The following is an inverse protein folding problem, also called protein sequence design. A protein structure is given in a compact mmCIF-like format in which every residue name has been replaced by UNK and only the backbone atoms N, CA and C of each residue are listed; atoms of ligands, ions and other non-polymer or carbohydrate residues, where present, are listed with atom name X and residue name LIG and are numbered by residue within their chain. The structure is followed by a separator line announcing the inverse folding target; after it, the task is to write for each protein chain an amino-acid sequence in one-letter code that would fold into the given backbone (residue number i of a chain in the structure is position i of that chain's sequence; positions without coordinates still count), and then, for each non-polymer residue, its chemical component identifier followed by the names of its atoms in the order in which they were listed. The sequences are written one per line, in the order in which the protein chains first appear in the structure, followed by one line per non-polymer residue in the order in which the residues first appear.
data_IF_514270357935
#
_entry.id   IF_514270357935
#
_cell.length_a   1.000
_cell.length_b   1.000
_cell.length_c   1.000
_cell.angle_alpha   90.00
_cell.angle_beta   90.00
_cell.angle_gamma   90.00
#
_symmetry.space_group_name_H-M   'P 1'
#
loop_
_entity.id
_entity.type
_entity.pdbx_description
1 polymer ?
#
# COMPACT_ATOMS: atom_id res chain seq x y z
N UNK A 1 -15.80 -20.87 -56.71
CA UNK A 1 -15.50 -20.98 -55.46
C UNK A 1 -16.14 -19.72 -54.86
N UNK A 2 -17.12 -19.96 -54.22
CA UNK A 2 -17.40 -19.03 -53.22
C UNK A 2 -17.04 -17.55 -52.05
N UNK A 3 -17.69 -16.68 -52.44
CA UNK A 3 -17.63 -15.69 -51.09
C UNK A 3 -16.73 -14.14 -51.25
N UNK A 4 -17.60 -13.26 -52.09
CA UNK A 4 -16.71 -12.22 -51.75
C UNK A 4 -17.03 -12.13 -49.91
N UNK A 5 -15.63 -11.39 -49.65
CA UNK A 5 -15.42 -11.13 -48.04
C UNK A 5 -15.96 -10.05 -47.56
N UNK A 6 -17.08 -9.98 -46.10
CA UNK A 6 -16.87 -9.35 -45.02
C UNK A 6 -17.82 -7.81 -45.35
N UNK A 7 -18.67 -8.13 -45.71
CA UNK A 7 -20.13 -7.20 -44.75
C UNK A 7 -19.46 -5.70 -44.92
N UNK A 8 -20.18 -5.41 -45.81
CA UNK A 8 -20.42 -3.21 -45.96
C UNK A 8 -20.50 -2.99 -44.55
N UNK A 9 -20.27 -2.17 -44.55
CA UNK A 9 -20.40 -1.02 -43.84
C UNK A 9 -21.77 -0.88 -42.92
N UNK A 10 -22.47 -1.05 -42.04
CA UNK A 10 -23.93 0.46 -42.02
C UNK A 10 -23.82 1.47 -42.15
N UNK A 11 -24.47 1.93 -42.70
CA UNK A 11 -24.54 3.40 -43.47
C UNK A 11 -25.15 4.32 -41.71
N UNK A 12 -25.51 3.35 -40.77
CA UNK A 12 -26.24 3.80 -39.77
C UNK A 12 -24.95 3.56 -38.74
N UNK A 13 -23.50 3.24 -38.83
CA UNK A 13 -22.92 3.62 -37.82
C UNK A 13 -22.40 4.54 -36.75
N UNK A 14 -22.51 5.73 -37.72
CA UNK A 14 -22.18 6.70 -36.74
C UNK A 14 -23.29 7.00 -35.97
N UNK A 15 -24.45 7.10 -36.49
CA UNK A 15 -25.59 7.42 -35.57
C UNK A 15 -25.84 6.25 -33.97
N UNK A 16 -25.21 5.25 -34.60
CA UNK A 16 -25.28 4.02 -33.44
C UNK A 16 -24.11 4.31 -32.11
N UNK A 17 -22.79 5.47 -32.87
CA UNK A 17 -21.54 5.17 -32.70
C UNK A 17 -22.16 6.63 -31.30
N UNK A 18 -23.19 7.25 -31.93
CA UNK A 18 -23.49 8.40 -30.97
C UNK A 18 -24.14 7.92 -30.18
N UNK A 19 -25.76 7.16 -29.74
CA UNK A 19 -26.15 6.32 -29.03
C UNK A 19 -25.66 6.14 -28.36
N UNK A 20 -24.19 4.97 -28.60
CA UNK A 20 -23.31 4.00 -27.59
C UNK A 20 -22.43 5.27 -26.96
N UNK A 21 -22.37 6.40 -27.37
CA UNK A 21 -21.43 7.53 -26.63
C UNK A 21 -22.42 8.17 -25.37
N UNK A 22 -23.31 8.55 -25.90
CA UNK A 22 -25.04 9.07 -24.58
C UNK A 22 -24.66 8.24 -23.65
N UNK A 23 -25.30 6.87 -24.08
CA UNK A 23 -25.76 5.88 -23.28
C UNK A 23 -24.61 5.71 -21.89
N UNK A 24 -23.12 5.41 -22.63
CA UNK A 24 -22.50 4.96 -21.66
C UNK A 24 -21.38 6.53 -20.96
N UNK A 25 -21.88 7.60 -21.74
CA UNK A 25 -20.84 8.44 -20.87
C UNK A 25 -19.49 8.63 -22.11
N UNK A 26 -19.09 9.78 -22.00
CA UNK A 26 -17.76 10.13 -22.70
C UNK A 26 -16.98 9.83 -21.58
N UNK A 27 -17.01 10.08 -20.55
CA UNK A 27 -16.00 9.83 -19.16
C UNK A 27 -15.74 8.06 -19.19
N UNK A 28 -16.69 7.33 -19.20
CA UNK A 28 -16.18 5.78 -19.19
C UNK A 28 -16.37 5.11 -20.79
N UNK A 29 -16.28 5.69 -21.46
CA UNK A 29 -16.35 5.14 -23.02
C UNK A 29 -15.07 4.83 -23.21
N UNK A 30 -14.78 3.77 -23.17
CA UNK A 30 -13.95 2.91 -23.86
C UNK A 30 -13.87 2.47 -25.38
N UNK A 31 -12.58 2.23 -25.85
CA UNK A 31 -12.38 1.97 -27.43
C UNK A 31 -13.06 0.56 -27.12
N UNK A 32 -12.75 -0.46 -26.49
CA UNK A 32 -12.99 -1.96 -26.33
C UNK A 32 -14.58 -1.50 -25.71
N UNK A 33 -15.07 -0.60 -25.41
CA UNK A 33 -16.66 -0.58 -24.96
C UNK A 33 -17.38 -0.44 -25.98
N UNK A 34 -17.02 0.33 -26.79
CA UNK A 34 -17.61 1.08 -27.91
C UNK A 34 -17.72 -0.29 -29.21
N UNK A 35 -16.73 -0.58 -29.23
CA UNK A 35 -16.30 -2.30 -30.15
C UNK A 35 -17.16 -2.98 -29.57
N UNK A 36 -17.34 -3.15 -28.53
CA UNK A 36 -18.00 -4.74 -28.29
C UNK A 36 -19.34 -4.08 -28.59
N UNK A 37 -20.06 -2.95 -27.87
CA UNK A 37 -21.38 -2.49 -28.18
C UNK A 37 -22.01 -2.43 -29.70
N UNK A 38 -21.47 -2.14 -30.51
CA UNK A 38 -21.27 -2.03 -31.63
C UNK A 38 -21.28 -2.82 -32.27
N UNK A 39 -20.38 -4.44 -32.15
CA UNK A 39 -20.72 -6.12 -32.14
C UNK A 39 -21.82 -6.61 -31.62
N UNK A 40 -22.22 -6.36 -30.36
CA UNK A 40 -23.62 -6.41 -29.62
C UNK A 40 -25.00 -6.51 -31.00
N UNK A 41 -24.35 -4.62 -31.34
CA UNK A 41 -25.79 -4.17 -32.01
C UNK A 41 -26.00 -4.85 -33.52
N UNK A 42 -24.76 -5.35 -33.94
CA UNK A 42 -25.04 -5.54 -35.64
C UNK A 42 -24.61 -6.79 -35.52
N UNK A 43 -24.11 -7.35 -34.46
CA UNK A 43 -23.95 -9.36 -34.53
C UNK A 43 -22.92 -9.39 -35.28
N UNK A 44 -21.78 -8.65 -35.81
CA UNK A 44 -20.73 -8.27 -36.65
C UNK A 44 -19.66 -8.41 -35.92
N UNK A 45 -18.39 -9.04 -36.80
CA UNK A 45 -17.12 -9.06 -36.13
C UNK A 45 -16.39 -7.50 -36.83
N UNK A 46 -16.38 -6.43 -35.68
CA UNK A 46 -15.49 -4.83 -36.50
C UNK A 46 -14.23 -5.27 -36.36
N UNK A 47 -13.90 -6.20 -35.89
CA UNK A 47 -12.60 -6.48 -35.58
C UNK A 47 -11.50 -6.02 -37.23
N UNK A 48 -12.15 -6.23 -38.68
CA UNK A 48 -11.47 -5.93 -39.74
C UNK A 48 -11.71 -4.50 -40.04
N UNK A 49 -12.51 -3.64 -39.27
CA UNK A 49 -13.26 -2.59 -39.72
C UNK A 49 -12.52 -1.28 -38.61
N UNK A 50 -11.70 -1.99 -37.59
CA UNK A 50 -11.51 -1.08 -36.02
C UNK A 50 -10.74 0.09 -36.61
N UNK A 51 -10.05 0.46 -37.76
CA UNK A 51 -9.83 1.57 -38.59
C UNK A 51 -10.82 2.31 -38.67
N UNK A 52 -11.37 1.98 -39.54
CA UNK A 52 -12.67 2.80 -40.26
C UNK A 52 -13.65 3.38 -38.60
N UNK A 53 -13.87 2.67 -37.38
CA UNK A 53 -14.52 2.94 -36.26
C UNK A 53 -13.68 3.94 -35.55
N UNK A 54 -12.18 3.53 -35.62
CA UNK A 54 -11.28 4.73 -34.81
C UNK A 54 -11.36 6.37 -35.72
N UNK A 55 -11.44 5.99 -37.11
CA UNK A 55 -11.53 7.10 -37.93
C UNK A 55 -12.31 7.91 -37.73
N UNK A 56 -13.97 6.94 -37.61
CA UNK A 56 -15.14 7.60 -37.36
C UNK A 56 -15.63 8.32 -35.67
N UNK A 57 -14.88 7.40 -34.41
CA UNK A 57 -14.77 7.76 -33.52
C UNK A 57 -14.35 9.31 -33.22
N UNK A 58 -13.17 9.74 -33.83
CA UNK A 58 -12.14 10.30 -33.96
C UNK A 58 -12.65 11.66 -34.40
N UNK A 59 -13.91 11.85 -35.32
CA UNK A 59 -14.17 12.59 -35.85
C UNK A 59 -15.39 12.71 -35.49
N UNK A 60 -15.90 11.77 -34.67
CA UNK A 60 -17.05 12.02 -33.82
C UNK A 60 -16.91 13.20 -32.26
N UNK A 61 -15.75 12.55 -31.46
CA UNK A 61 -15.04 13.62 -30.89
C UNK A 61 -14.76 15.21 -30.98
N UNK A 62 -14.59 15.17 -32.17
CA UNK A 62 -13.80 16.44 -32.57
C UNK A 62 -15.12 17.28 -33.45
N UNK A 63 -16.45 16.61 -33.15
CA UNK A 63 -18.24 17.29 -33.27
C UNK A 63 -18.23 18.42 -32.06
N UNK A 64 -18.62 19.73 -32.67
CA UNK A 64 -18.72 20.63 -30.84
C UNK A 64 -19.30 20.68 -30.53
N UNK A 65 -20.39 19.70 -30.63
CA UNK A 65 -21.70 18.62 -29.72
C UNK A 65 -20.71 18.11 -28.15
N UNK A 66 -20.04 16.70 -28.85
CA UNK A 66 -19.19 16.47 -28.13
C UNK A 66 -18.48 17.02 -27.17
N UNK A 67 -17.38 17.96 -28.18
CA UNK A 67 -16.66 18.85 -27.49
C UNK A 67 -17.35 19.86 -26.27
N UNK A 68 -18.49 19.93 -26.44
CA UNK A 68 -19.17 21.00 -25.25
C UNK A 68 -19.98 19.95 -24.14
N UNK A 69 -19.88 18.81 -24.23
CA UNK A 69 -20.14 17.94 -23.48
C UNK A 69 -19.12 17.60 -22.31
N UNK A 70 -17.51 17.28 -23.37
CA UNK A 70 -16.22 16.88 -22.40
C UNK A 70 -16.23 18.32 -21.38
N UNK A 71 -16.31 19.45 -22.26
CA UNK A 71 -15.89 20.51 -21.38
C UNK A 71 -17.10 21.05 -20.32
N UNK A 72 -18.38 20.34 -20.32
CA UNK A 72 -19.08 20.75 -19.14
C UNK A 72 -18.77 19.25 -18.18
N UNK A 73 -18.06 18.43 -18.92
CA UNK A 73 -17.57 17.58 -18.04
C UNK A 73 -16.25 17.59 -16.68
N UNK A 74 -15.57 18.27 -17.86
CA UNK A 74 -14.40 19.18 -16.91
C UNK A 74 -14.70 20.31 -16.48
N UNK A 75 -15.35 21.18 -16.88
CA UNK A 75 -16.00 22.13 -15.76
C UNK A 75 -16.42 21.37 -14.30
N UNK A 76 -17.48 20.27 -14.73
CA UNK A 76 -18.47 20.01 -13.79
C UNK A 76 -16.91 19.57 -12.50
N UNK A 77 -15.87 18.59 -13.01
CA UNK A 77 -14.92 18.05 -11.97
C UNK A 77 -13.60 19.30 -11.60
N UNK A 78 -13.96 20.64 -12.36
CA UNK A 78 -13.02 21.65 -12.10
C UNK A 78 -13.99 22.18 -10.94
N UNK A 79 -15.09 22.68 -10.53
CA UNK A 79 -15.67 23.15 -9.61
C UNK A 79 -16.10 22.41 -8.61
N UNK A 80 -16.42 20.71 -8.69
CA UNK A 80 -16.20 19.90 -7.61
C UNK A 80 -14.97 20.16 -6.74
N UNK A 81 -13.98 20.35 -7.76
CA UNK A 81 -12.52 20.25 -7.20
C UNK A 81 -12.46 21.30 -6.21
N UNK A 82 -13.07 22.73 -6.75
CA UNK A 82 -13.20 24.17 -6.41
C UNK A 82 -14.04 24.38 -5.31
N UNK A 83 -15.03 23.72 -5.43
CA UNK A 83 -16.12 23.52 -4.19
C UNK A 83 -15.04 23.00 -2.62
N UNK A 84 -14.19 21.96 -3.19
CA UNK A 84 -13.76 21.36 -2.33
C UNK A 84 -12.53 21.56 -1.78
N UNK A 85 -11.73 22.48 -2.37
CA UNK A 85 -10.74 23.56 -2.11
C UNK A 85 -11.28 24.43 -1.18
N UNK A 86 -12.46 25.12 -1.62
CA UNK A 86 -12.82 26.31 -0.80
C UNK A 86 -13.69 25.50 0.76
N UNK A 87 -14.14 24.08 0.62
CA UNK A 87 -14.56 23.87 2.23
C UNK A 87 -13.07 23.31 2.87
N UNK A 88 -12.19 23.25 2.20
CA UNK A 88 -11.06 23.13 3.51
C UNK A 88 -10.45 24.23 3.63
N UNK A 89 -10.82 25.49 3.68
CA UNK A 89 -10.20 26.77 4.14
C UNK A 89 -11.36 27.21 5.42
N UNK A 90 -12.28 26.80 5.38
CA UNK A 90 -13.11 26.93 6.84
C UNK A 90 -12.93 26.49 8.21
N UNK A 91 -12.64 26.90 9.07
CA UNK A 91 -11.81 26.24 9.72
C UNK A 91 -13.34 26.12 10.79
N UNK A 92 -13.60 25.02 11.06
CA UNK A 92 -15.00 24.18 12.26
C UNK A 92 -14.95 22.49 12.30
N UNK A 93 -14.34 22.64 13.57
CA UNK A 93 -14.59 20.91 14.65
C UNK A 93 -15.11 20.01 13.35
N UNK A 94 -14.10 18.76 13.39
CA UNK A 94 -14.50 17.38 13.87
C UNK A 94 -15.59 16.80 12.99
N UNK A 95 -15.28 16.27 11.62
CA UNK A 95 -15.39 15.20 11.16
C UNK A 95 -14.57 14.72 9.79
N UNK A 96 -13.74 14.27 10.11
CA UNK A 96 -12.74 13.90 8.89
C UNK A 96 -13.34 13.14 7.90
N UNK A 97 -13.84 13.82 6.95
CA UNK A 97 -14.87 13.31 5.83
C UNK A 97 -13.77 12.71 4.22
N UNK A 98 -14.13 11.19 4.27
CA UNK A 98 -13.71 10.14 3.42
C UNK A 98 -12.75 10.38 2.25
N UNK A 99 -12.50 11.88 1.40
CA UNK A 99 -12.36 12.43 0.66
C UNK A 99 -10.64 12.54 0.02
N UNK A 100 -9.78 12.88 1.23
CA UNK A 100 -8.76 12.84 1.10
C UNK A 100 -7.52 11.70 1.19
N UNK A 101 -8.57 10.76 1.46
CA UNK A 101 -7.57 9.03 1.26
C UNK A 101 -7.72 8.16 -0.07
N UNK A 102 -8.36 9.32 -0.54
CA UNK A 102 -7.78 8.47 -1.99
C UNK A 102 -6.48 8.63 -3.08
N UNK A 103 -6.17 9.56 -2.83
CA UNK A 103 -5.15 10.36 -3.85
C UNK A 103 -3.39 9.92 -2.89
N UNK A 104 -3.84 9.72 -1.23
CA UNK A 104 -2.43 9.56 -0.42
C UNK A 104 -2.54 7.80 -0.55
N UNK A 105 -3.54 7.04 -1.15
CA UNK A 105 -3.26 5.74 -1.19
C UNK A 105 -2.76 4.81 -2.53
N UNK A 106 -1.29 5.41 -2.22
CA UNK A 106 -0.52 4.84 -3.39
C UNK A 106 -0.89 3.82 -4.39
N UNK A 107 -1.19 3.74 -5.30
CA UNK A 107 -1.71 2.91 -6.39
C UNK A 107 -1.12 1.36 -6.03
N UNK A 108 -1.84 0.59 -4.83
CA UNK A 108 -1.37 -0.46 -4.51
C UNK A 108 -1.22 -1.47 -5.80
N UNK A 109 -0.05 -2.48 -6.08
CA UNK A 109 0.11 -3.16 -6.70
C UNK A 109 -0.84 -4.18 -6.63
N UNK A 110 -1.63 -4.49 -7.99
CA UNK A 110 -3.03 -5.53 -7.58
C UNK A 110 -2.74 -6.84 -8.08
N UNK A 111 -3.28 -7.85 -7.71
CA UNK A 111 -3.11 -9.39 -7.87
C UNK A 111 -3.27 -9.35 -9.68
N UNK A 112 -2.83 -9.68 -10.40
CA UNK A 112 -2.28 -9.91 -11.75
C UNK A 112 -3.96 -10.90 -11.70
N UNK A 113 -4.89 -10.49 -12.82
CA UNK A 113 -6.28 -11.19 -12.59
C UNK A 113 -6.60 -12.93 -12.70
N UNK A 114 -5.26 -13.55 -13.43
CA UNK A 114 -5.39 -15.02 -13.11
C UNK A 114 -4.63 -15.60 -12.08
N UNK A 115 -4.27 -14.35 -10.82
CA UNK A 115 -3.79 -15.05 -9.46
C UNK A 115 -4.78 -15.92 -9.14
N UNK A 116 -4.13 -17.14 -8.56
CA UNK A 116 -5.24 -17.94 -7.90
C UNK A 116 -5.83 -17.62 -6.25
N UNK A 117 -6.75 -17.63 -6.24
CA UNK A 117 -7.75 -17.41 -5.22
C UNK A 117 -6.81 -18.15 -3.40
N UNK A 118 -6.60 -16.98 -2.71
CA UNK A 118 -6.32 -17.75 -1.72
C UNK A 118 -6.75 -18.83 -1.11
N UNK A 119 -5.94 -19.43 -0.04
CA UNK A 119 -7.04 -20.18 0.80
C UNK A 119 -7.83 -19.65 1.80
N UNK A 120 -9.31 -20.10 1.79
CA UNK A 120 -9.96 -19.52 2.65
C UNK A 120 -10.13 -20.62 4.37
N UNK A 121 -9.74 -19.35 4.75
CA UNK A 121 -10.02 -19.64 6.64
C UNK A 121 -11.29 -20.52 7.28
N UNK A 122 -10.97 -21.24 8.19
CA UNK A 122 -12.18 -21.93 8.42
C UNK A 122 -13.31 -21.25 8.62
N UNK A 123 -13.13 -19.82 9.47
CA UNK A 123 -14.13 -18.47 9.74
C UNK A 123 -14.76 -18.67 8.30
N UNK A 124 -14.04 -17.93 7.43
CA UNK A 124 -14.84 -17.55 6.01
C UNK A 124 -15.65 -18.56 5.37
N UNK A 125 -15.21 -20.09 5.64
CA UNK A 125 -15.91 -21.25 5.23
C UNK A 125 -17.05 -21.27 5.70
N UNK A 126 -17.51 -21.22 7.14
CA UNK A 126 -18.57 -20.98 8.08
C UNK A 126 -19.35 -19.85 7.46
N UNK A 127 -18.45 -18.26 7.40
CA UNK A 127 -19.14 -17.25 7.08
C UNK A 127 -20.38 -17.53 5.51
N UNK A 128 -19.62 -18.12 4.28
CA UNK A 128 -20.36 -18.20 3.34
C UNK A 128 -21.12 -19.34 3.07
N UNK A 129 -21.28 -20.27 3.97
CA UNK A 129 -22.61 -21.46 4.37
C UNK A 129 -23.63 -20.72 5.14
N UNK A 130 -23.19 -19.69 6.44
CA UNK A 130 -24.65 -19.16 7.04
C UNK A 130 -24.65 -18.12 6.77
N UNK A 131 -24.23 -17.18 5.67
CA UNK A 131 -24.59 -15.82 5.36
C UNK A 131 -25.75 -15.40 4.96
N UNK A 132 -26.41 -16.76 3.79
CA UNK A 132 -27.33 -16.71 3.47
C UNK A 132 -28.62 -16.91 4.46
N UNK A 133 -28.46 -17.78 5.28
CA UNK A 133 -29.24 -18.04 6.45
C UNK A 133 -29.71 -16.82 7.31
N UNK A 134 -28.49 -16.15 7.78
CA UNK A 134 -28.68 -14.96 8.43
C UNK A 134 -29.16 -13.57 7.81
N UNK A 135 -28.43 -13.60 6.56
CA UNK A 135 -29.84 -12.92 5.53
C UNK A 135 -31.08 -12.76 5.26
N UNK A 136 -31.35 -14.36 5.54
CA UNK A 136 -32.62 -14.67 5.27
C UNK A 136 -33.47 -13.91 6.21
N UNK A 137 -32.84 -14.44 7.47
CA UNK A 137 -33.47 -14.15 8.48
C UNK A 137 -33.26 -12.63 8.71
N UNK A 138 -32.75 -11.92 8.60
CA UNK A 138 -32.00 -10.35 8.68
C UNK A 138 -31.76 -9.50 7.37
N UNK A 139 -33.17 -9.78 6.58
CA UNK A 139 -32.50 -9.04 5.09
C UNK A 139 -32.81 -7.72 4.96
N UNK A 140 -33.38 -6.87 5.84
CA UNK A 140 -32.83 -5.14 5.89
C UNK A 140 -31.86 -4.95 6.63
N UNK A 141 -31.29 -6.22 6.97
CA UNK A 141 -29.79 -5.66 7.89
C UNK A 141 -28.60 -5.56 6.72
N UNK A 142 -27.64 -4.56 6.93
CA UNK A 142 -26.42 -4.59 6.43
C UNK A 142 -25.54 -5.45 6.73
N UNK A 143 -25.24 -5.67 5.27
CA UNK A 143 -23.86 -6.33 5.38
C UNK A 143 -22.92 -6.61 6.47
N UNK A 144 -22.20 -5.49 6.93
CA UNK A 144 -21.38 -4.99 7.85
C UNK A 144 -22.14 -6.27 9.42
N UNK A 145 -23.11 -5.51 9.48
CA UNK A 145 -23.89 -6.22 10.59
C UNK A 145 -24.18 -7.26 11.12
N UNK A 146 -24.42 -8.54 9.86
CA UNK A 146 -24.59 -9.35 9.47
C UNK A 146 -23.09 -10.16 9.99
N UNK A 147 -22.08 -9.43 9.09
CA UNK A 147 -20.90 -10.04 9.44
C UNK A 147 -20.28 -9.87 11.21
N UNK A 148 -20.58 -9.02 11.58
CA UNK A 148 -20.49 -8.95 13.21
C UNK A 148 -20.81 -9.93 13.70
N UNK A 149 -22.42 -10.25 13.88
CA UNK A 149 -23.30 -11.07 14.13
C UNK A 149 -22.37 -12.36 13.80
N UNK A 150 -21.73 -12.64 12.44
CA UNK A 150 -21.55 -13.68 12.52
C UNK A 150 -20.10 -14.40 13.02
N UNK A 151 -19.10 -13.37 13.36
CA UNK A 151 -17.93 -13.11 13.59
C UNK A 151 -18.46 -13.70 15.69
N UNK A 152 -19.65 -13.08 15.94
CA UNK A 152 -19.50 -13.43 17.34
C UNK A 152 -20.39 -15.09 17.69
N UNK A 153 -21.13 -15.73 16.61
CA UNK A 153 -21.80 -16.45 16.53
C UNK A 153 -20.19 -17.73 16.32
N UNK A 154 -19.48 -17.51 14.98
CA UNK A 154 -18.34 -18.35 15.13
C UNK A 154 -17.50 -18.19 16.33
N UNK A 155 -17.60 -17.14 17.29
CA UNK A 155 -16.55 -17.13 18.59
C UNK A 155 -17.11 -18.31 19.49
N UNK A 156 -18.63 -18.16 19.75
CA UNK A 156 -19.66 -19.19 20.23
C UNK A 156 -19.58 -20.32 19.48
N UNK A 157 -19.10 -20.41 18.10
CA UNK A 157 -19.51 -22.37 17.86
C UNK A 157 -18.60 -23.33 18.91
N UNK A 158 -19.11 -24.29 18.83
CA UNK A 158 -18.33 -25.45 19.79
C UNK A 158 -17.28 -25.49 18.63
N UNK A 159 -16.49 -26.40 19.93
CA UNK A 159 -15.08 -26.99 19.32
C UNK A 159 -15.31 -28.17 17.98
N UNK A 160 -16.64 -28.56 18.35
CA UNK A 160 -16.69 -29.66 16.92
C UNK A 160 -17.38 -29.21 15.82
N UNK A 161 -17.91 -28.02 15.68
CA UNK A 161 -18.00 -27.19 14.62
C UNK A 161 -17.25 -26.52 13.88
N UNK A 162 -16.13 -25.72 14.67
CA UNK A 162 -14.87 -25.62 14.78
C UNK A 162 -13.98 -26.15 13.85
N UNK A 163 -13.74 -27.45 14.36
CA UNK A 163 -13.28 -28.58 13.99
C UNK A 163 -13.64 -29.05 12.58
N UNK A 164 -14.94 -29.36 12.12
CA UNK A 164 -15.34 -29.64 11.00
C UNK A 164 -15.06 -28.37 9.65
N UNK A 165 -14.95 -26.75 10.10
CA UNK A 165 -14.61 -26.18 8.93
C UNK A 165 -13.16 -25.53 9.34
N UNK A 166 -12.39 -26.51 10.18
CA UNK A 166 -11.13 -26.39 10.04
C UNK A 166 -10.54 -27.67 9.07
N UNK A 167 -10.93 -28.84 9.52
CA UNK A 167 -10.76 -29.98 8.15
C UNK A 167 -11.00 -29.07 6.38
N UNK A 168 -12.28 -28.11 6.27
CA UNK A 168 -12.85 -27.78 5.20
C UNK A 168 -11.62 -27.04 4.55
N UNK A 169 -10.40 -26.12 5.76
CA UNK A 169 -9.74 -25.41 5.26
C UNK A 169 -8.83 -25.99 5.29
N UNK A 170 -8.52 -27.15 5.97
CA UNK A 170 -7.23 -27.82 5.43
C UNK A 170 -7.29 -28.33 4.21
N UNK A 171 -8.30 -28.97 3.48
CA UNK A 171 -8.49 -29.38 2.71
C UNK A 171 -8.22 -28.04 1.15
N UNK A 172 -9.14 -27.04 1.67
CA UNK A 172 -9.18 -26.04 1.04
C UNK A 172 -7.64 -25.09 0.56
N UNK A 173 -6.99 -25.18 1.49
CA UNK A 173 -5.60 -25.24 1.27
C UNK A 173 -4.22 -25.93 0.30
N UNK A 174 -4.73 -27.46 0.06
CA UNK A 174 -4.81 -28.40 -0.68
C UNK A 174 -4.89 -27.96 -2.04
N UNK A 175 -6.45 -27.12 -2.04
CA UNK A 175 -6.46 -26.58 -3.37
C UNK A 175 -5.83 -25.70 -4.01
N UNK A 176 -5.95 -24.50 -2.95
CA UNK A 176 -4.69 -23.68 -2.74
C UNK A 176 -3.56 -23.77 -3.50
N UNK A 177 -2.50 -24.74 -2.82
CA UNK A 177 -1.52 -25.29 -3.17
C UNK A 177 -1.28 -25.73 -4.50
N UNK A 178 -2.14 -26.76 -4.78
CA UNK A 178 -2.31 -27.24 -6.32
C UNK A 178 -2.51 -26.05 -7.30
N UNK A 179 -3.43 -24.82 -6.89
CA UNK A 179 -3.70 -23.87 -8.43
C UNK A 179 -2.45 -22.83 -8.42
N UNK A 180 -1.80 -22.41 -6.76
CA UNK A 180 -0.18 -22.09 -7.35
C UNK A 180 0.45 -22.83 -7.79
N UNK A 181 0.93 -24.14 -7.05
CA UNK A 181 2.10 -24.34 -8.31
C UNK A 181 1.81 -24.76 -9.56
N UNK A 182 -0.03 -25.20 -9.86
CA UNK A 182 -0.53 -24.82 -11.50
C UNK A 182 0.15 -23.10 -11.57
N UNK A 183 0.07 -22.24 -11.37
CA UNK A 183 0.27 -20.48 -11.65
C UNK A 183 1.61 -20.51 -12.20
N UNK A 184 2.18 -21.24 -10.92
CA UNK A 184 4.21 -21.03 -10.91
C UNK A 184 4.46 -21.63 -12.25
N UNK A 185 3.85 -22.71 -12.33
CA UNK A 185 4.80 -23.55 -13.17
C UNK A 185 3.79 -23.25 -15.08
N UNK A 186 2.91 -22.15 -15.41
CA UNK A 186 2.93 -21.72 -15.95
C UNK A 186 3.56 -20.10 -16.17
N UNK A 187 4.29 -19.99 -15.57
CA UNK A 187 4.71 -18.58 -15.28
C UNK A 187 4.71 -17.30 -14.74
N UNK A 188 3.49 -17.77 -13.77
CA UNK A 188 2.80 -16.67 -12.58
C UNK A 188 4.17 -16.41 -11.15
N UNK A 189 4.12 -15.55 -11.27
CA UNK A 189 5.11 -14.73 -10.05
C UNK A 189 4.34 -14.86 -8.78
N UNK A 190 4.34 -14.96 -7.35
CA UNK A 190 3.75 -15.14 -6.16
C UNK A 190 3.42 -13.39 -5.72
N UNK A 191 2.36 -13.08 -6.28
CA UNK A 191 2.11 -11.95 -5.27
C UNK A 191 2.40 -11.86 -4.23
N UNK A 192 3.25 -10.48 -3.73
CA UNK A 192 3.72 -10.46 -2.57
C UNK A 192 2.88 -8.67 -1.95
N UNK A 193 1.64 -8.90 -1.43
CA UNK A 193 1.23 -7.51 -1.02
C UNK A 193 1.79 -6.82 -0.16
N UNK A 194 2.17 -5.81 -0.71
CA UNK A 194 2.99 -4.62 0.15
C UNK A 194 4.20 -5.24 0.69
N UNK A 195 4.41 -5.43 0.07
CA UNK A 195 6.27 -5.72 0.56
C UNK A 195 6.88 -4.31 0.48
N UNK A 196 7.33 -4.05 2.02
CA UNK A 196 7.85 -2.40 2.21
C UNK A 196 8.40 -2.52 0.76
N UNK A 197 8.68 -1.25 -0.07
CA UNK A 197 9.55 -0.95 -1.26
C UNK A 197 11.01 -1.11 -0.34
N UNK A 198 11.35 -2.24 -1.20
CA UNK A 198 12.39 -2.83 -0.54
C UNK A 198 13.02 -2.21 0.96
N UNK A 199 12.55 -3.44 1.51
CA UNK A 199 13.60 -3.64 2.72
C UNK A 199 14.77 -4.44 1.91
N UNK A 200 15.79 -3.84 1.53
CA UNK A 200 17.02 -3.50 0.24
C UNK A 200 17.14 -5.12 0.92
N UNK A 201 17.05 -6.36 -0.29
CA UNK A 201 17.44 -7.50 0.29
C UNK A 201 18.39 -7.53 1.54
N UNK A 202 17.89 -7.99 2.54
CA UNK A 202 18.29 -7.97 3.32
C UNK A 202 19.98 -8.51 3.04
N UNK A 203 21.34 -8.01 2.61
CA UNK A 203 22.30 -8.43 2.72
C UNK A 203 22.25 -9.78 3.29
N UNK A 204 22.08 -10.78 3.14
CA UNK A 204 22.73 -12.22 4.38
C UNK A 204 23.78 -11.61 5.08
N UNK A 205 23.75 -11.03 6.07
CA UNK A 205 24.87 -10.22 6.87
C UNK A 205 24.96 -11.51 7.86
N UNK A 206 26.13 -12.04 7.35
CA UNK A 206 26.42 -13.23 7.70
C UNK A 206 26.26 -13.47 9.12
N UNK A 207 25.89 -14.57 9.64
CA UNK A 207 25.23 -14.22 11.25
C UNK A 207 26.40 -14.45 12.31
N UNK A 208 27.89 -14.57 11.42
CA UNK A 208 28.94 -14.42 12.51
C UNK A 208 29.14 -13.17 12.11
N UNK A 209 28.99 -11.74 11.16
CA UNK A 209 29.52 -10.61 11.18
C UNK A 209 29.31 -9.93 12.10
N UNK A 210 30.19 -8.99 12.94
CA UNK A 210 29.96 -8.15 14.22
C UNK A 210 29.13 -7.54 14.20
N UNK A 211 28.86 -7.35 15.56
CA UNK A 211 27.72 -6.90 15.74
C UNK A 211 28.32 -4.66 16.07
N UNK A 212 27.48 -3.95 15.24
CA UNK A 212 28.28 -2.81 15.27
C UNK A 212 28.78 -2.38 16.40
N UNK A 213 29.65 -1.39 16.87
CA UNK A 213 30.16 -0.25 17.86
C UNK A 213 28.59 0.11 18.43
N UNK A 214 28.75 -0.11 19.75
CA UNK A 214 27.77 0.64 20.40
C UNK A 214 28.18 1.92 20.92
N UNK A 215 27.51 3.40 20.35
CA UNK A 215 27.66 4.47 20.98
C UNK A 215 27.51 5.14 22.27
N UNK A 216 27.52 6.23 22.96
CA UNK A 216 27.96 5.92 24.55
C UNK A 216 26.68 6.39 24.44
N UNK A 217 25.62 6.82 23.94
CA UNK A 217 24.02 6.64 24.61
C UNK A 217 23.53 5.17 24.51
N UNK A 218 24.18 4.73 23.86
CA UNK A 218 23.18 3.09 24.23
C UNK A 218 24.12 2.45 25.42
N UNK A 219 25.23 2.82 25.47
CA UNK A 219 26.18 2.57 27.01
C UNK A 219 25.21 2.85 28.17
N UNK A 220 24.60 4.70 28.19
CA UNK A 220 23.61 4.94 29.01
C UNK A 220 22.48 4.02 28.94
N UNK A 221 22.30 4.40 27.74
CA UNK A 221 20.66 3.38 28.15
C UNK A 221 20.39 2.43 28.27
N UNK A 222 21.85 1.34 28.33
CA UNK A 222 21.62 0.08 28.92
C UNK A 222 21.99 0.35 30.16
N UNK A 223 22.28 0.90 31.23
CA UNK A 223 22.53 1.67 32.90
C UNK A 223 21.03 1.91 32.92
N UNK A 224 20.91 3.04 32.32
CA UNK A 224 19.11 3.49 32.49
C UNK A 224 18.09 2.26 32.53
N UNK A 225 17.87 1.69 31.81
CA UNK A 225 17.66 0.55 31.84
C UNK A 225 17.46 -0.46 32.82
N UNK A 226 18.28 -0.73 33.37
CA UNK A 226 19.21 -1.81 34.56
C UNK A 226 18.68 -0.70 35.75
N UNK A 227 18.96 0.17 36.17
CA UNK A 227 18.53 1.41 36.91
C UNK A 227 16.80 1.81 37.33
N UNK A 228 16.52 1.45 35.72
CA UNK A 228 14.33 1.63 35.80
C UNK A 228 13.76 0.58 35.03
N UNK A 229 14.63 -0.44 35.75
CA UNK A 229 13.76 -2.01 35.12
C UNK A 229 12.24 -2.53 35.49
N UNK A 230 11.97 -1.33 36.18
CA UNK A 230 10.09 -1.23 36.30
C UNK A 230 9.18 -0.64 35.61
N UNK A 231 10.10 -0.33 34.90
CA UNK A 231 9.35 0.89 33.75
C UNK A 231 8.94 0.40 32.41
N UNK A 232 8.12 0.40 31.80
CA UNK A 232 8.12 -0.46 30.65
C UNK A 232 8.45 -0.01 29.47
N UNK A 233 9.42 -0.67 28.84
CA UNK A 233 10.60 -0.87 27.68
C UNK A 233 10.04 1.13 26.88
N UNK A 234 9.11 1.00 26.63
CA UNK A 234 8.88 2.33 25.70
C UNK A 234 9.08 3.09 26.57
N UNK A 235 8.69 3.75 27.52
CA UNK A 235 8.69 4.58 28.67
C UNK A 235 10.29 5.08 29.04
N UNK A 236 11.27 3.38 29.57
CA UNK A 236 12.29 3.69 29.49
C UNK A 236 12.99 4.19 28.02
N UNK A 237 12.80 4.02 27.27
CA UNK A 237 13.37 4.77 25.53
C UNK A 237 13.72 6.18 25.35
N UNK A 238 12.15 6.65 25.93
CA UNK A 238 11.60 8.13 25.92
C UNK A 238 12.76 8.73 27.17
N UNK A 239 12.09 8.23 28.34
CA UNK A 239 13.33 8.95 29.62
C UNK A 239 14.97 8.70 29.38
N UNK A 240 14.76 7.65 28.65
CA UNK A 240 16.94 7.52 28.52
C UNK A 240 17.32 8.50 27.29
N UNK A 241 16.17 9.00 26.31
CA UNK A 241 16.67 10.04 25.71
C UNK A 241 16.60 11.17 26.31
N UNK A 242 15.09 11.48 27.17
CA UNK A 242 15.59 12.89 27.78
C UNK A 242 16.70 13.05 28.86
N UNK A 243 17.08 11.81 29.55
CA UNK A 243 18.08 12.09 30.62
C UNK A 243 19.49 12.28 29.79
N UNK A 244 19.72 11.42 28.95
CA UNK A 244 21.16 11.65 27.84
C UNK A 244 20.74 13.24 27.32
N UNK A 245 20.03 13.84 27.18
CA UNK A 245 20.07 14.96 26.79
C UNK A 245 19.73 16.34 27.85
N UNK A 246 20.07 15.60 29.12
CA UNK A 246 20.09 16.60 30.19
C UNK A 246 21.73 16.71 31.07
N UNK A 247 22.42 15.31 31.15
CA UNK A 247 23.42 14.92 31.38
C UNK A 247 24.69 15.96 30.38
N UNK A 248 25.38 16.09 31.94
CA UNK A 248 26.79 16.94 31.51
C UNK A 248 27.65 16.04 30.54
N UNK A 249 29.21 16.73 29.89
CA UNK A 249 29.84 16.25 29.06
C UNK A 249 30.84 15.88 30.06
N UNK A 250 30.91 16.04 31.57
CA UNK A 250 31.81 14.90 32.92
C UNK A 250 31.18 13.74 32.99
N UNK A 251 29.69 13.72 33.11
CA UNK A 251 28.72 12.33 33.21
C UNK A 251 29.17 11.87 31.92
N UNK A 252 28.97 12.15 30.74
CA UNK A 252 29.24 11.54 29.31
C UNK A 252 30.66 10.88 29.39
N UNK A 253 31.59 11.65 29.61
CA UNK A 253 32.85 11.22 29.45
C UNK A 253 32.97 9.39 29.55
N UNK A 254 32.46 8.99 31.08
CA UNK A 254 33.30 7.29 30.98
C UNK A 254 32.27 6.46 29.89
N UNK A 255 30.76 7.12 29.51
CA UNK A 255 30.23 6.19 28.57
C UNK A 255 30.91 6.89 27.04
N UNK A 256 31.66 8.00 26.56
CA UNK A 256 32.36 8.03 25.47
C UNK A 256 33.51 7.30 25.71
N UNK A 257 34.49 6.88 26.94
CA UNK A 257 35.45 6.22 26.63
C UNK A 257 34.80 4.83 26.51
N UNK A 258 34.00 4.46 27.59
CA UNK A 258 33.68 3.11 26.86
C UNK A 258 32.95 2.90 25.37
N UNK A 259 32.36 3.84 24.77
CA UNK A 259 32.02 3.69 23.41
C UNK A 259 33.47 3.85 22.72
N UNK A 260 34.51 4.65 22.53
CA UNK A 260 35.90 4.73 22.36
C UNK A 260 36.32 3.12 22.32
N UNK A 261 36.29 2.72 23.45
CA UNK A 261 36.93 1.22 23.69
C UNK A 261 35.56 0.17 23.05
N UNK A 262 34.57 0.05 22.61
CA UNK A 262 33.81 -0.72 21.95
C UNK A 262 34.19 -0.15 20.22
N UNK A 263 34.32 0.65 19.70
CA UNK A 263 34.93 1.15 18.72
C UNK A 263 36.18 0.65 18.11
N UNK A 264 37.20 0.53 19.19
CA UNK A 264 38.56 -0.30 18.47
C UNK A 264 37.74 -1.63 18.24
N UNK A 265 37.34 -2.76 19.58
CA UNK A 265 36.50 -3.79 19.79
C UNK A 265 35.94 -4.00 18.04
N UNK A 266 35.24 -3.19 17.46
CA UNK A 266 34.24 -3.62 16.52
C UNK A 266 35.61 -3.40 15.25
N UNK A 267 36.84 -2.58 15.08
CA UNK A 267 37.17 -1.96 14.14
C UNK A 267 38.32 -3.65 14.24
N UNK A 268 38.97 -3.71 15.36
CA UNK A 268 39.49 -4.71 14.69
C UNK A 268 38.44 -6.68 14.49
N UNK A 269 37.62 -6.61 15.11
CA UNK A 269 36.94 -7.57 14.68
C UNK A 269 36.31 -7.65 12.82
N UNK A 270 35.83 -6.12 12.68
CA UNK A 270 36.26 -6.91 11.06
C UNK A 270 37.10 -6.46 10.45
N UNK A 271 38.30 -6.06 10.60
CA UNK A 271 39.44 -6.04 10.05
C UNK A 271 40.35 -7.91 9.99
N UNK A 272 39.96 -8.33 10.89
CA UNK A 272 40.16 -9.55 11.17
C UNK A 272 39.32 -10.84 10.27
N UNK A 273 37.84 -9.99 10.11
CA UNK A 273 37.32 -10.79 9.28
C UNK A 273 36.87 -10.70 7.62
N UNK A 274 37.60 -9.68 7.07
CA UNK A 274 37.44 -9.00 5.85
C UNK A 274 36.22 -8.31 5.76
N UNK A 275 34.72 -8.30 6.50
CA UNK A 275 33.90 -7.59 6.68
C UNK A 275 34.21 -6.13 6.23
N UNK A 276 34.32 -5.54 5.48
CA UNK A 276 34.54 -3.78 5.15
C UNK A 276 33.42 -2.93 5.92
N UNK A 277 33.97 -2.37 6.99
CA UNK A 277 33.16 -1.90 8.21
C UNK A 277 31.87 -0.49 6.93
N UNK A 278 30.63 -1.16 7.05
CA UNK A 278 29.79 0.04 6.33
C UNK A 278 29.30 1.15 6.61
N UNK A 279 30.39 2.07 6.31
CA UNK A 279 30.29 3.58 6.65
C UNK A 279 28.67 4.09 6.80
N UNK A 280 28.81 4.98 7.81
CA UNK A 280 27.41 5.78 7.51
C UNK A 280 27.32 6.90 6.35
N UNK A 281 26.12 6.54 5.69
CA UNK A 281 26.19 7.48 4.44
C UNK A 281 25.78 8.71 5.36
N UNK A 282 26.93 9.80 4.77
CA UNK A 282 27.09 11.54 5.21
C UNK A 282 25.53 11.42 4.62
N UNK A 283 24.58 11.79 5.72
CA UNK A 283 23.37 12.55 5.55
C UNK A 283 23.09 14.10 6.23
N UNK A 284 23.46 14.83 5.15
CA UNK A 284 23.32 16.32 5.95
C UNK A 284 23.26 16.50 7.40
N UNK A 285 24.39 16.98 7.67
CA UNK A 285 24.70 17.71 9.04
C UNK A 285 25.07 18.91 8.74
N UNK A 286 24.27 19.99 8.15
CA UNK A 286 24.36 21.54 7.76
C UNK A 286 23.28 21.89 9.17
N UNK A 287 23.32 22.57 9.86
CA UNK A 287 22.24 23.38 10.39
C UNK A 287 22.14 22.63 11.99
N UNK A 288 22.99 22.75 12.85
CA UNK A 288 22.41 23.47 13.95
C UNK A 288 23.99 24.16 14.77
N UNK A 289 24.08 25.12 14.18
CA UNK A 289 24.77 26.60 15.04
C UNK A 289 23.54 26.93 15.65
N UNK A 290 24.09 27.26 17.41
CA UNK A 290 23.29 28.44 18.04
C UNK A 290 23.70 28.10 19.30
N UNK A 291 24.92 28.56 19.40
CA UNK A 291 24.91 29.27 21.06
C UNK A 291 25.59 28.35 21.65
N UNK A 292 27.00 29.02 22.57
CA UNK A 292 27.34 30.03 23.59
C UNK A 292 28.82 30.64 23.19
N UNK A 293 28.70 32.08 23.15
CA UNK A 293 30.02 32.54 23.09
C UNK A 293 29.69 33.20 24.37
N UNK A 294 30.56 33.06 25.51
CA UNK A 294 30.90 33.68 26.62
C UNK A 294 32.13 33.63 26.49
N UNK A 295 33.26 34.43 26.40
CA UNK A 295 33.80 35.46 26.50
C UNK A 295 35.19 35.13 27.35
N UNK A 296 36.04 35.51 27.32
CA UNK A 296 37.09 35.99 28.38
C UNK A 296 37.20 36.11 29.66
N UNK A 297 38.67 35.49 30.21
CA UNK A 297 39.76 36.82 30.33
C UNK A 297 41.12 35.34 30.90
N UNK A 298 42.33 35.51 30.28
CA UNK A 298 43.60 36.34 30.13
C UNK A 298 43.60 37.20 31.21
N UNK A 299 44.57 37.20 32.00
CA UNK A 299 46.19 36.39 31.75
C UNK A 299 46.82 36.95 33.17
N UNK A 300 47.66 36.17 33.56
CA UNK A 300 49.19 37.40 33.92
C UNK A 300 49.97 35.91 35.09
N UNK A 301 50.97 35.83 34.04
CA UNK A 301 52.39 35.41 34.22
C UNK A 301 52.80 34.71 36.05
N UNK A 302 53.58 33.90 35.76
CA UNK A 302 55.20 34.02 36.79
C UNK A 302 54.92 34.13 37.96
#
# INVERSE_FOLDING_TARGET
MSALPNGSIPADLEKSMLEIMHDVGLSTLSKNTLRRRLEAKYKMDFTPLTAEVDRLVGKLMTTPEIQRELAKIQKEKEDVSARRLKRERSPSSTKKSKKDKESARGKKEKKPDDYPKGALSPYIIFVNENREKLKAKHPDMKNTDLLSEMGNLWKKASEEEKSRYQKLADEDKLRYDREMAAYIARGGAVFKRGGKKAKREKKEKDPQAPKRALTAYFFFASDYRAKHANIPAKQQMSEAGAAWGKMSAEEKKPYEELAAKDKKRYEAECSGRGSKPSQPKAADSASSSSADSSSSDSDESD
#
